data_IF_926165772664
#
_entry.id   IF_926165772664
#
_cell.length_a   1.000
_cell.length_b   1.000
_cell.length_c   1.000
_cell.angle_alpha   90.00
_cell.angle_beta   90.00
_cell.angle_gamma   90.00
#
_symmetry.space_group_name_H-M   'P 1'
#
loop_
_entity.id
_entity.type
_entity.pdbx_description
1 polymer ?
#
# COMPACT_ATOMS: atom_id res chain seq x y z
N UNK A 1 -13.82 11.11 -0.56
CA UNK A 1 -13.97 10.11 0.30
C UNK A 1 -13.97 8.97 -0.34
N UNK A 2 -13.43 7.62 -0.76
CA UNK A 2 -12.94 6.56 -1.27
C UNK A 2 -14.39 5.60 -0.99
N UNK A 3 -15.06 4.95 -1.64
CA UNK A 3 -16.18 3.72 -1.55
C UNK A 3 -15.24 2.42 -0.71
N UNK A 4 -16.08 2.09 0.29
CA UNK A 4 -15.82 0.72 0.52
C UNK A 4 -15.86 -0.36 -1.03
N UNK A 5 -15.11 -0.86 -0.41
CA UNK A 5 -14.88 -2.45 -1.75
C UNK A 5 -16.01 -3.60 -1.22
N UNK A 6 -15.70 -3.47 0.01
CA UNK A 6 -16.49 -4.65 0.13
C UNK A 6 -15.31 -5.77 1.24
N UNK A 7 -14.93 -6.27 2.33
CA UNK A 7 -14.03 -7.55 2.58
C UNK A 7 -14.37 -8.71 1.67
N UNK A 8 -15.52 -9.12 1.05
CA UNK A 8 -15.14 -10.10 0.13
C UNK A 8 -14.41 -10.06 -1.05
N UNK A 9 -14.85 -9.03 -1.44
CA UNK A 9 -13.71 -8.76 -2.83
C UNK A 9 -12.56 -8.97 -2.14
N UNK A 10 -11.87 -8.04 -0.96
CA UNK A 10 -10.41 -7.85 -0.56
C UNK A 10 -10.26 -9.34 -0.58
N UNK A 11 -11.13 -10.16 0.45
CA UNK A 11 -10.99 -11.41 0.47
C UNK A 11 -10.58 -12.32 -0.64
N UNK A 12 -11.17 -12.20 -1.60
CA UNK A 12 -10.46 -13.19 -2.89
C UNK A 12 -9.68 -12.62 -3.28
N UNK A 13 -9.25 -11.47 -3.57
CA UNK A 13 -8.21 -10.44 -4.25
C UNK A 13 -6.52 -10.96 -3.61
N UNK A 14 -6.39 -11.05 -2.10
CA UNK A 14 -5.22 -11.35 -1.35
C UNK A 14 -5.16 -13.04 -1.57
N UNK A 15 -6.53 -13.85 -1.36
CA UNK A 15 -6.12 -15.14 -1.75
C UNK A 15 -6.24 -15.04 -3.26
N UNK A 16 -6.05 -14.64 -4.61
CA UNK A 16 -5.60 -14.78 -5.61
C UNK A 16 -3.88 -14.23 -5.65
N UNK A 17 -3.25 -13.33 -4.62
CA UNK A 17 -2.35 -12.88 -4.78
C UNK A 17 -1.36 -14.06 -4.13
N UNK A 18 -1.51 -15.11 -3.04
CA UNK A 18 -1.39 -15.96 -2.49
C UNK A 18 -0.97 -17.23 -3.11
N UNK A 19 -2.17 -17.58 -4.55
CA UNK A 19 -2.04 -18.56 -4.93
C UNK A 19 -1.06 -18.35 -6.04
N UNK A 20 -0.77 -16.97 -6.63
CA UNK A 20 -0.04 -17.19 -8.07
C UNK A 20 1.40 -16.67 -7.06
N UNK A 21 1.55 -16.26 -5.98
CA UNK A 21 2.91 -16.31 -5.72
C UNK A 21 3.35 -17.97 -5.05
N UNK A 22 2.46 -18.59 -4.62
CA UNK A 22 2.80 -19.78 -4.76
C UNK A 22 3.35 -20.51 -5.29
N UNK A 23 2.60 -20.45 -6.92
CA UNK A 23 2.81 -21.25 -8.09
C UNK A 23 4.02 -20.56 -8.66
N UNK A 24 4.17 -19.46 -8.21
CA UNK A 24 5.81 -18.61 -9.08
C UNK A 24 6.68 -19.11 -8.16
N UNK A 25 6.66 -19.19 -6.82
CA UNK A 25 7.96 -20.03 -5.95
C UNK A 25 7.97 -21.71 -6.03
N UNK A 26 6.78 -22.10 -6.34
CA UNK A 26 7.12 -23.70 -6.62
C UNK A 26 7.73 -23.60 -8.00
N UNK A 27 7.83 -22.95 -8.91
CA UNK A 27 8.85 -22.94 -10.22
C UNK A 27 10.07 -22.77 -9.97
N UNK A 28 10.80 -21.68 -9.29
CA UNK A 28 11.71 -21.17 -8.65
C UNK A 28 12.83 -21.14 -7.71
N UNK A 29 12.72 -22.82 -7.23
CA UNK A 29 13.62 -23.41 -6.65
C UNK A 29 13.91 -22.36 -5.49
N UNK A 30 12.95 -21.39 -5.12
CA UNK A 30 12.94 -20.34 -4.02
C UNK A 30 11.89 -21.41 -2.33
N UNK A 31 12.60 -20.23 -1.55
CA UNK A 31 11.96 -21.17 -0.36
C UNK A 31 10.42 -20.90 -0.04
N UNK A 32 9.66 -21.35 0.51
CA UNK A 32 8.43 -21.26 0.74
C UNK A 32 8.26 -19.71 1.04
N UNK A 33 7.86 -19.00 0.76
CA UNK A 33 7.57 -17.38 0.58
C UNK A 33 6.37 -17.36 2.36
N UNK A 34 6.45 -16.01 2.38
CA UNK A 34 5.55 -15.87 3.75
C UNK A 34 4.42 -15.72 3.40
N UNK A 35 3.25 -15.26 4.27
CA UNK A 35 1.46 -15.94 4.22
C UNK A 35 1.20 -14.14 4.31
N UNK A 36 0.02 -13.95 3.98
CA UNK A 36 -1.07 -13.02 5.03
C UNK A 36 -1.27 -13.16 6.12
N UNK A 37 -1.00 -12.07 6.95
CA UNK A 37 -1.05 -12.29 8.46
C UNK A 37 -2.47 -12.31 8.27
N UNK A 38 -3.69 -12.72 9.65
CA UNK A 38 -4.69 -13.05 10.09
C UNK A 38 -4.83 -11.34 9.98
N UNK A 39 -6.18 -11.28 9.30
CA UNK A 39 -7.00 -10.20 9.88
C UNK A 39 -7.15 -9.09 10.80
N UNK A 40 -6.10 -7.74 10.67
CA UNK A 40 -6.27 -7.24 12.27
C UNK A 40 -8.04 -6.92 12.60
N UNK A 41 -7.59 -7.43 14.20
CA UNK A 41 -9.26 -6.92 14.89
C UNK A 41 -9.26 -5.46 14.96
N UNK A 42 -10.54 -4.82 14.83
CA UNK A 42 -10.73 -3.41 15.68
C UNK A 42 -9.94 -2.85 17.04
N UNK A 43 -9.10 -3.39 17.49
CA UNK A 43 -7.59 -3.30 18.67
C UNK A 43 -6.90 -2.96 18.17
N UNK A 44 -6.60 -3.93 16.68
CA UNK A 44 -5.38 -3.60 16.02
C UNK A 44 -5.46 -1.90 15.32
N UNK A 45 -6.61 -2.13 14.91
CA UNK A 45 -7.03 -1.01 14.12
C UNK A 45 -6.72 0.16 14.56
N UNK A 46 -7.56 0.33 15.92
CA UNK A 46 -7.85 1.82 16.45
C UNK A 46 -6.58 2.15 17.12
N UNK A 47 -5.08 1.21 17.58
CA UNK A 47 -4.61 1.25 18.05
C UNK A 47 -3.44 2.02 16.82
N UNK A 48 -3.28 1.34 15.87
CA UNK A 48 -3.10 2.11 14.53
C UNK A 48 -3.42 3.39 14.12
N UNK A 49 -4.96 3.59 14.00
CA UNK A 49 -5.07 5.00 14.06
C UNK A 49 -5.45 6.19 15.17
N UNK A 50 -5.09 5.40 16.34
CA UNK A 50 -4.16 6.51 17.35
C UNK A 50 -2.99 6.94 17.12
N UNK A 51 -2.12 6.08 16.65
CA UNK A 51 -0.65 6.34 16.62
C UNK A 51 -0.61 7.32 15.61
N UNK A 52 -1.58 7.13 14.31
CA UNK A 52 -1.33 8.27 12.65
C UNK A 52 -2.62 9.40 13.44
N UNK A 53 -2.62 9.51 14.78
CA UNK A 53 -3.78 10.59 15.30
C UNK A 53 -4.70 10.58 14.56
N UNK A 54 -5.75 9.99 13.41
CA UNK A 54 -6.68 9.84 12.46
C UNK A 54 -7.39 9.00 12.58
N UNK A 55 -8.73 8.34 11.51
CA UNK A 55 -9.22 7.54 11.29
C UNK A 55 -7.95 7.02 9.96
N UNK A 56 -8.39 5.55 9.86
CA UNK A 56 -8.28 5.45 8.51
C UNK A 56 -9.41 5.10 7.75
N UNK A 57 -9.24 5.68 6.22
CA UNK A 57 -9.91 5.07 5.39
C UNK A 57 -10.35 4.04 5.13
N UNK A 58 -11.67 3.98 4.73
CA UNK A 58 -12.63 2.66 4.33
C UNK A 58 -11.36 2.13 3.25
N UNK A 59 -10.81 2.30 2.45
CA UNK A 59 -9.63 1.88 1.57
C UNK A 59 -8.45 1.53 2.48
N UNK A 60 -7.78 1.57 3.47
CA UNK A 60 -7.30 1.07 4.57
C UNK A 60 -7.52 0.34 5.32
N UNK A 61 -8.67 0.54 5.89
CA UNK A 61 -9.59 -0.61 6.81
C UNK A 61 -9.88 -1.87 6.76
N UNK A 62 -10.46 -1.63 5.55
CA UNK A 62 -11.25 -3.06 4.76
C UNK A 62 -9.61 -3.85 4.49
N UNK A 63 -8.66 -3.76 3.63
CA UNK A 63 -8.10 -4.85 3.21
C UNK A 63 -7.26 -4.99 4.75
N UNK A 64 -6.90 -4.31 5.70
CA UNK A 64 -6.46 -4.52 6.84
C UNK A 64 -7.29 -5.83 7.99
N UNK A 65 -8.37 -5.66 7.64
CA UNK A 65 -9.22 -6.60 8.18
C UNK A 65 -9.30 -8.21 7.85
N UNK A 66 -8.87 -8.08 6.77
CA UNK A 66 -9.01 -9.00 5.74
C UNK A 66 -7.39 -9.82 5.79
N UNK A 67 -6.25 -8.89 5.43
CA UNK A 67 -4.52 -9.67 6.08
C UNK A 67 -4.06 -8.05 6.95
N UNK A 68 -3.68 -8.32 8.05
CA UNK A 68 -2.94 -7.39 8.87
C UNK A 68 -1.73 -6.82 8.54
N UNK A 69 -1.33 -6.69 7.25
CA UNK A 69 0.01 -6.60 6.04
C UNK A 69 0.62 -8.21 5.31
N UNK A 70 1.55 -7.83 5.18
CA UNK A 70 2.12 -9.28 4.97
C UNK A 70 3.66 -9.13 3.89
N UNK A 71 5.03 -9.60 4.87
CA UNK A 71 6.10 -9.47 4.36
C UNK A 71 6.23 -10.11 2.81
N UNK A 72 7.08 -9.34 2.12
CA UNK A 72 7.36 -9.97 0.65
C UNK A 72 5.81 -10.09 -0.19
N UNK A 73 4.68 -9.28 0.61
CA UNK A 73 3.77 -10.08 -0.74
C UNK A 73 4.10 -10.36 -2.05
N UNK A 74 4.27 -9.18 -2.82
CA UNK A 74 4.94 -9.00 -3.90
C UNK A 74 6.51 -9.18 -4.24
N UNK A 75 7.15 -10.54 -3.90
CA UNK A 75 8.74 -11.02 -4.18
C UNK A 75 9.42 -10.24 -2.82
N UNK A 76 9.60 -8.90 -3.34
CA UNK A 76 10.55 -7.97 -2.45
C UNK A 76 9.80 -7.15 -1.89
N UNK A 77 8.68 -6.57 -2.08
CA UNK A 77 7.78 -5.53 -1.43
C UNK A 77 7.01 -6.05 -0.26
N UNK A 78 6.38 -5.49 0.76
CA UNK A 78 5.82 -5.81 1.86
C UNK A 78 4.64 -5.25 2.04
N UNK A 79 3.75 -5.83 2.59
CA UNK A 79 2.20 -4.89 2.46
C UNK A 79 2.45 -4.46 4.21
N UNK A 80 2.35 -3.05 4.57
CA UNK A 80 2.34 -2.76 6.07
C UNK A 80 1.14 -3.42 6.85
N UNK A 81 1.45 -3.82 8.03
CA UNK A 81 0.07 -4.12 8.38
C UNK A 81 0.38 -2.80 9.86
N UNK A 82 -0.94 -2.87 10.34
CA UNK A 82 -1.54 -2.19 11.83
C UNK A 82 -0.13 -1.75 12.67
N UNK A 83 0.77 -3.15 13.09
CA UNK A 83 1.37 -2.70 13.69
C UNK A 83 3.04 -2.02 13.30
N UNK A 84 2.58 -1.67 12.16
CA UNK A 84 4.00 -0.84 11.65
C UNK A 84 3.42 0.92 10.95
N UNK A 85 1.96 0.24 10.97
CA UNK A 85 1.57 1.94 10.59
C UNK A 85 1.83 3.03 12.14
N UNK A 86 2.28 4.11 11.29
CA UNK A 86 2.36 5.44 12.14
C UNK A 86 3.89 4.72 13.21
N UNK A 87 4.69 3.75 13.03
CA UNK A 87 5.80 3.50 13.84
C UNK A 87 7.07 2.49 13.16
N UNK A 88 7.96 3.36 13.59
CA UNK A 88 9.26 1.88 12.91
C UNK A 88 9.79 2.10 12.07
N UNK A 89 11.04 1.24 11.76
CA UNK A 89 11.66 1.65 10.29
C UNK A 89 11.24 1.62 8.96
N UNK A 90 10.18 0.51 9.19
CA UNK A 90 9.95 0.57 7.32
C UNK A 90 8.90 1.99 7.30
N UNK A 91 8.06 2.44 8.47
CA UNK A 91 7.56 3.49 8.29
C UNK A 91 8.02 4.64 8.31
N UNK A 92 8.87 5.14 9.18
CA UNK A 92 9.76 6.30 9.40
C UNK A 92 10.57 6.25 7.80
N UNK A 93 11.10 5.28 7.18
CA UNK A 93 11.51 5.45 5.52
C UNK A 93 10.80 5.52 4.55
N UNK A 94 9.28 5.13 4.85
CA UNK A 94 8.68 5.49 4.04
C UNK A 94 8.15 6.77 3.95
N UNK A 95 8.15 7.31 5.57
CA UNK A 95 8.18 9.12 5.72
C UNK A 95 8.88 10.18 4.59
N UNK A 96 10.02 9.80 4.84
CA UNK A 96 11.55 10.58 4.50
C UNK A 96 11.49 10.35 2.94
N UNK A 97 10.89 8.72 2.52
CA UNK A 97 10.58 9.09 0.71
C UNK A 97 9.59 9.70 0.52
N UNK A 98 8.58 9.64 0.88
CA UNK A 98 7.15 10.93 0.88
C UNK A 98 7.86 12.35 1.20
N UNK A 99 8.99 13.03 2.00
CA UNK A 99 9.20 14.14 1.69
C UNK A 99 10.22 14.24 1.01
N UNK A 100 10.93 13.16 0.39
CA UNK A 100 11.63 13.34 -0.61
C UNK A 100 11.24 13.58 -1.86
N UNK A 101 9.95 12.78 -2.51
CA UNK A 101 9.37 12.61 -3.69
C UNK A 101 8.06 13.57 -3.59
N UNK A 102 7.33 14.00 -3.01
CA UNK A 102 6.04 14.73 -2.73
C UNK A 102 6.19 16.04 -2.48
N UNK A 103 7.20 16.61 -1.28
CA UNK A 103 7.57 18.06 -0.58
C UNK A 103 8.66 18.70 -1.96
N UNK A 104 8.04 18.66 -3.43
CA UNK A 104 8.75 19.46 -4.03
C UNK A 104 8.61 20.27 -4.98
N UNK A 105 8.61 21.27 -5.59
CA UNK A 105 7.78 21.93 -6.86
C UNK A 105 7.52 21.12 -7.69
N UNK A 106 8.42 20.54 -8.44
CA UNK A 106 8.37 19.26 -9.37
C UNK A 106 7.57 18.86 -9.15
N UNK A 107 7.00 18.11 -7.53
CA UNK A 107 5.77 17.45 -7.72
C UNK A 107 4.02 18.31 -7.68
N UNK A 108 4.37 19.32 -7.33
CA UNK A 108 3.78 20.26 -7.29
C UNK A 108 3.36 20.84 -8.70
N UNK A 109 4.15 21.28 -9.60
CA UNK A 109 3.94 21.36 -11.08
C UNK A 109 2.86 20.18 -11.49
N UNK A 110 3.49 18.99 -11.40
CA UNK A 110 3.10 18.09 -11.48
C UNK A 110 1.29 17.36 -11.65
N UNK A 111 1.14 17.91 -10.36
CA UNK A 111 -0.14 17.22 -10.00
C UNK A 111 -1.20 18.41 -10.03
N UNK A 112 -0.34 19.77 -10.17
CA UNK A 112 -1.66 21.20 -10.05
C UNK A 112 -1.68 21.75 -8.70
N UNK A 113 -0.88 20.96 -7.88
CA UNK A 113 -1.63 21.42 -6.20
C UNK A 113 -0.33 21.41 -5.17
N UNK A 114 -0.63 21.63 -4.10
CA UNK A 114 0.76 22.02 -3.62
C UNK A 114 -0.07 20.66 -2.15
N UNK A 115 1.15 19.61 -2.01
CA UNK A 115 0.48 18.43 -1.32
C UNK A 115 2.14 18.51 -0.02
N UNK A 116 2.02 17.77 0.60
CA UNK A 116 3.07 17.62 1.82
C UNK A 116 2.70 16.04 1.48
N UNK A 117 3.99 15.93 2.70
CA UNK A 117 4.08 13.88 3.08
C UNK A 117 3.20 13.46 4.00
N UNK A 118 2.59 14.04 4.72
CA UNK A 118 1.22 14.07 5.42
C UNK A 118 0.27 13.18 4.49
N UNK A 119 0.23 13.91 3.88
CA UNK A 119 -1.13 13.88 2.33
C UNK A 119 -0.69 12.36 1.56
N UNK A 120 0.38 11.78 2.20
CA UNK A 120 0.56 10.27 1.79
C UNK A 120 0.65 9.43 2.67
N UNK A 121 -0.04 8.02 2.47
CA UNK A 121 0.03 7.22 3.74
C UNK A 121 0.50 6.27 2.86
N UNK A 122 1.98 5.81 3.63
CA UNK A 122 2.42 4.52 3.16
C UNK A 122 1.64 2.81 3.34
N UNK A 123 1.40 2.36 1.95
CA UNK A 123 1.07 0.72 2.42
C UNK A 123 1.73 0.13 1.76
N UNK A 124 2.47 0.17 1.09
CA UNK A 124 3.79 -0.90 0.33
C UNK A 124 5.03 -0.30 0.74
N UNK A 125 5.94 -0.85 1.29
CA UNK A 125 7.42 -0.63 1.62
C UNK A 125 7.98 -1.72 0.81
N UNK A 126 8.92 -1.38 0.21
CA UNK A 126 10.30 -1.91 -0.28
C UNK A 126 11.48 -2.53 0.43
N UNK A 127 11.88 -3.33 0.58
CA UNK A 127 13.39 -3.53 1.39
C UNK A 127 14.16 -2.26 1.50
N UNK A 128 13.83 -1.36 0.32
CA UNK A 128 15.17 -0.42 0.10
C UNK A 128 14.77 1.24 -0.10
N UNK A 129 13.60 1.04 0.55
CA UNK A 129 12.25 2.01 1.04
C UNK A 129 12.05 2.94 -0.25
N UNK A 130 12.32 2.72 -1.40
CA UNK A 130 12.41 3.33 -2.73
C UNK A 130 11.60 2.54 -4.04
N UNK A 131 12.23 1.76 -4.77
CA UNK A 131 11.25 1.26 -5.56
C UNK A 131 9.97 -0.10 -5.06
N UNK A 132 9.19 0.62 -6.01
CA UNK A 132 7.55 -0.60 -5.74
C UNK A 132 7.48 0.72 -3.96
N UNK A 133 7.63 1.21 -3.39
CA UNK A 133 7.43 2.22 -1.87
C UNK A 133 6.00 2.55 -2.87
N UNK A 134 4.87 2.17 -2.11
CA UNK A 134 3.75 2.55 -2.44
C UNK A 134 2.64 3.25 -1.29
N UNK A 135 2.19 4.31 -2.06
CA UNK A 135 1.30 5.39 -0.99
C UNK A 135 -0.33 5.74 -1.67
N UNK A 136 -0.82 5.65 -0.32
CA UNK A 136 -2.34 6.19 -0.80
C UNK A 136 -2.84 7.43 -0.60
N UNK A 137 -3.06 8.76 -1.39
CA UNK A 137 -3.26 10.00 -1.23
C UNK A 137 -4.50 9.69 0.17
N UNK A 138 -4.21 10.78 0.78
CA UNK A 138 -4.92 10.70 2.20
C UNK A 138 -5.80 12.53 1.95
N UNK A 139 -4.84 13.55 1.45
CA UNK A 139 -5.09 15.15 1.17
C UNK A 139 -6.69 15.31 0.98
N UNK A 140 -6.72 16.58 0.46
CA UNK A 140 -8.03 17.01 0.18
C UNK A 140 -7.96 18.29 -0.79
N UNK A 141 -7.56 17.93 -2.37
CA UNK A 141 -7.20 18.54 -3.30
C UNK A 141 -7.95 18.11 -4.24
N UNK A 142 -8.22 19.14 -5.38
CA UNK A 142 -9.58 18.47 -6.23
C UNK A 142 -9.04 17.82 -7.32
N UNK A 143 -7.60 18.26 -7.74
CA UNK A 143 -6.54 17.64 -8.72
C UNK A 143 -6.34 16.32 -8.11
N UNK A 144 -6.29 15.52 -7.28
CA UNK A 144 -5.62 14.09 -6.90
C UNK A 144 -6.92 13.38 -6.12
N UNK A 145 -7.50 13.16 -6.29
CA UNK A 145 -8.64 12.10 -5.27
C UNK A 145 -8.07 11.28 -4.55
N UNK A 146 -8.42 11.55 -2.91
CA UNK A 146 -8.68 10.80 -1.73
C UNK A 146 -8.80 9.77 -2.04
N UNK A 147 -7.70 8.63 -1.99
CA UNK A 147 -7.71 6.74 -2.00
C UNK A 147 -6.52 6.71 -3.11
N UNK A 148 -6.64 7.69 -4.48
CA UNK A 148 -5.45 7.54 -5.38
C UNK A 148 -4.68 6.62 -4.83
N UNK A 149 -3.62 5.61 -5.32
CA UNK A 149 -2.43 5.62 -5.08
C UNK A 149 -1.05 5.99 -5.84
N UNK A 150 0.08 6.26 -5.52
CA UNK A 150 1.37 6.36 -6.06
C UNK A 150 1.71 5.41 -5.62
N UNK A 151 3.13 5.02 -6.57
CA UNK A 151 4.11 4.25 -6.30
C UNK A 151 5.41 4.57 -7.30
N UNK A 152 6.36 4.70 -5.93
CA UNK A 152 7.82 5.12 -6.35
C UNK A 152 8.64 4.19 -7.29
N UNK A 153 9.40 4.52 -8.40
CA UNK A 153 9.24 6.24 -8.67
C UNK A 153 7.98 6.56 -9.48
N UNK A 154 7.71 7.64 -8.97
CA UNK A 154 6.44 8.36 -9.84
C UNK A 154 6.98 8.99 -10.85
N UNK A 155 6.22 8.76 -11.92
CA UNK A 155 6.60 9.84 -12.84
C UNK A 155 5.01 10.87 -13.62
N UNK A 156 4.03 10.51 -12.70
CA UNK A 156 2.91 10.83 -13.08
C UNK A 156 1.99 10.33 -13.68
N UNK A 157 2.40 9.00 -14.16
CA UNK A 157 1.46 8.55 -15.14
C UNK A 157 0.73 6.85 -14.66
N UNK A 158 1.68 7.09 -13.13
CA UNK A 158 1.25 5.40 -12.85
C UNK A 158 0.52 5.89 -11.29
N UNK A 159 -0.42 6.89 -11.68
CA UNK A 159 -1.50 7.06 -10.73
C UNK A 159 -2.78 6.20 -10.65
N UNK A 160 -3.08 4.72 -9.46
CA UNK A 160 -3.94 4.22 -9.51
C UNK A 160 -5.20 5.21 -8.62
N UNK A 161 -6.38 4.88 -9.02
CA UNK A 161 -7.35 5.25 -8.87
C UNK A 161 -7.84 5.24 -7.21
N UNK A 162 -7.62 4.07 -6.91
CA UNK A 162 -7.64 3.14 -5.81
C UNK A 162 -6.56 1.91 -5.30
N UNK A 163 -6.17 1.46 -4.09
CA UNK A 163 -5.58 0.43 -3.71
C UNK A 163 -5.84 -0.91 -3.81
N UNK A 164 -7.39 -0.98 -4.37
CA UNK A 164 -7.79 -2.29 -4.70
C UNK A 164 -7.31 -2.16 -6.19
N UNK A 165 -7.40 -1.85 -7.25
CA UNK A 165 -6.87 -1.69 -8.44
C UNK A 165 -5.35 -1.64 -8.79
N UNK A 166 -4.72 -1.02 -7.46
CA UNK A 166 -3.17 -0.92 -7.50
C UNK A 166 -2.92 -2.69 -7.50
N UNK A 167 -3.48 -3.17 -6.75
CA UNK A 167 -3.21 -4.73 -5.92
C UNK A 167 -3.77 -6.05 -6.87
N UNK A 168 -4.81 -5.59 -7.78
CA UNK A 168 -4.82 -6.24 -9.11
C UNK A 168 -3.82 -6.10 -10.13
N UNK A 169 -3.52 -5.15 -10.66
CA UNK A 169 -2.10 -4.82 -11.34
C UNK A 169 -0.90 -5.64 -11.03
N UNK A 170 -0.75 -5.72 -9.30
CA UNK A 170 0.21 -6.23 -9.33
C UNK A 170 -0.03 -8.04 -9.31
N UNK A 171 -1.07 -8.59 -8.95
CA UNK A 171 -1.57 -10.17 -9.28
C UNK A 171 -0.99 -10.21 -10.68
N UNK A 172 -1.83 -9.44 -11.95
CA UNK A 172 -1.39 -10.06 -13.24
C UNK A 172 -0.14 -9.85 -13.61
N UNK A 173 0.71 -8.85 -12.92
CA UNK A 173 2.12 -9.08 -13.12
C UNK A 173 2.93 -10.26 -12.35
N UNK A 174 3.15 -10.72 -11.14
CA UNK A 174 3.29 -12.11 -10.79
C UNK A 174 2.43 -13.30 -11.92
N UNK A 175 1.86 -13.25 -12.10
CA UNK A 175 0.58 -13.49 -13.50
C UNK A 175 1.97 -14.18 -14.29
N UNK A 176 1.76 -12.81 -15.27
CA UNK A 176 3.00 -12.89 -16.30
C UNK A 176 4.37 -13.73 -16.00
N UNK A 177 4.51 -13.96 -14.94
CA UNK A 177 6.31 -14.95 -14.95
C UNK A 177 5.48 -16.84 -14.23
N UNK A 178 4.26 -16.64 -14.53
CA UNK A 178 3.92 -18.30 -13.85
C UNK A 178 3.32 -18.94 -15.62
#
# INVERSE_FOLDING_TARGET
MSSPVGQGRWRDLIEQIAAQKRRLLHTSDLEEGSHPNPGATEQQLAAAEQRLGRPLGPQLREPLSVADGWDHFHLFDSLLGTAEIGVGRRWESGVESAQIWFETEKWDEQIGACTGAADYQQVVASDNGYFATAFVFVGDVDELPAGSVLELPTEGDDIYPDLYSYLVVRVDEITKYT
#
